data_IF_804838694406
#
_entry.id   IF_804838694406
#
_cell.length_a   1.000
_cell.length_b   1.000
_cell.length_c   1.000
_cell.angle_alpha   90.00
_cell.angle_beta   90.00
_cell.angle_gamma   90.00
#
_symmetry.space_group_name_H-M   'P 1'
#
loop_
_entity.id
_entity.type
_entity.pdbx_description
1 polymer ?
#
# COMPACT_ATOMS: atom_id res chain seq x y z
N UNK A 1 10.09 10.16 17.06
CA UNK A 1 10.10 10.12 15.61
C UNK A 1 9.17 11.11 15.14
N UNK A 2 9.52 12.46 14.51
CA UNK A 2 8.81 12.71 13.21
C UNK A 2 8.05 11.92 12.08
N UNK A 3 6.66 12.03 11.82
CA UNK A 3 6.40 11.57 10.50
C UNK A 3 7.16 12.22 9.63
N UNK A 4 7.22 11.76 8.13
CA UNK A 4 7.55 12.36 7.03
C UNK A 4 6.58 13.57 6.59
N UNK A 5 6.97 14.80 6.03
CA UNK A 5 6.61 15.34 5.39
C UNK A 5 5.28 14.57 4.07
N UNK A 6 4.28 14.06 4.20
CA UNK A 6 3.07 13.65 3.45
C UNK A 6 2.15 15.02 3.50
N UNK A 7 1.67 15.30 2.49
CA UNK A 7 1.11 16.67 1.67
C UNK A 7 -0.22 16.76 3.01
N UNK A 8 -0.37 14.77 2.94
CA UNK A 8 -1.70 14.66 3.59
C UNK A 8 -1.80 14.91 5.15
N UNK A 9 -0.80 14.88 5.67
CA UNK A 9 -0.88 15.47 7.07
C UNK A 9 -0.39 16.29 7.46
N UNK A 10 0.30 17.83 6.17
CA UNK A 10 0.51 18.82 6.20
C UNK A 10 -0.90 19.94 6.19
N UNK A 11 -1.58 19.20 6.06
CA UNK A 11 -3.10 20.15 5.88
C UNK A 11 -4.54 19.61 6.69
N UNK A 12 -4.15 20.01 7.97
CA UNK A 12 -5.44 19.38 8.93
C UNK A 12 -7.05 19.32 8.17
N UNK A 13 -6.91 20.33 7.82
CA UNK A 13 -8.56 20.74 7.14
C UNK A 13 -8.66 19.87 5.92
N UNK A 14 -7.36 19.64 5.19
CA UNK A 14 -8.11 18.02 4.00
C UNK A 14 -8.11 17.40 4.41
N UNK A 15 -7.70 16.66 5.57
CA UNK A 15 -7.96 15.15 5.90
C UNK A 15 -9.11 15.36 6.35
N UNK A 16 -9.59 16.17 7.83
CA UNK A 16 -11.66 15.92 7.83
C UNK A 16 -12.35 16.08 6.69
N UNK A 17 -11.77 17.07 6.14
CA UNK A 17 -13.39 17.33 5.10
C UNK A 17 -13.20 16.75 3.36
N UNK A 18 -12.07 15.50 3.71
CA UNK A 18 -11.95 14.87 2.31
C UNK A 18 -12.02 13.47 1.95
N UNK A 19 -12.02 12.85 3.33
CA UNK A 19 -12.19 11.60 3.36
C UNK A 19 -13.67 11.59 3.67
N UNK A 20 -13.85 10.74 2.85
CA UNK A 20 -15.61 9.83 2.71
C UNK A 20 -14.91 8.27 3.36
N UNK A 21 -15.31 8.23 4.82
CA UNK A 21 -15.19 6.44 4.80
C UNK A 21 -16.23 5.68 4.38
N UNK A 22 -17.19 6.43 3.66
CA UNK A 22 -18.47 5.56 2.99
C UNK A 22 -17.88 5.27 2.26
N UNK A 23 -18.58 4.11 1.41
CA UNK A 23 -18.03 3.49 0.47
C UNK A 23 -19.29 4.80 -0.72
N UNK A 24 -18.36 4.95 -1.86
CA UNK A 24 -18.98 5.56 -2.84
C UNK A 24 -19.34 4.48 -3.98
N UNK A 25 -20.15 5.57 -4.92
CA UNK A 25 -20.47 4.83 -6.11
C UNK A 25 -19.55 5.08 -7.33
N UNK A 26 -18.76 5.95 -6.91
CA UNK A 26 -17.83 6.08 -7.95
C UNK A 26 -16.90 4.99 -9.16
N UNK A 27 -16.51 5.25 -10.05
CA UNK A 27 -16.06 4.21 -10.30
C UNK A 27 -14.51 4.03 -10.04
N UNK A 28 -13.93 2.85 -10.02
CA UNK A 28 -12.49 2.18 -9.41
C UNK A 28 -11.60 2.78 -10.22
N UNK A 29 -10.56 3.60 -9.78
CA UNK A 29 -9.42 3.58 -10.79
C UNK A 29 -8.62 2.66 -10.32
N UNK A 30 -7.82 2.16 -11.73
CA UNK A 30 -6.95 1.55 -12.01
C UNK A 30 -5.38 1.85 -11.00
N UNK A 31 -4.96 0.63 -10.18
CA UNK A 31 -3.86 0.71 -9.96
C UNK A 31 -2.84 0.81 -10.99
N UNK A 32 -1.99 1.58 -11.21
CA UNK A 32 -0.37 1.58 -12.13
C UNK A 32 0.55 1.41 -11.24
N UNK A 33 0.97 0.39 -11.50
CA UNK A 33 2.75 0.07 -11.12
C UNK A 33 3.45 0.26 -12.59
N UNK A 34 4.49 1.46 -12.78
CA UNK A 34 5.25 1.99 -13.67
C UNK A 34 6.12 0.54 -13.88
N UNK A 35 5.98 -0.12 -15.36
CA UNK A 35 6.05 -1.47 -15.78
C UNK A 35 7.61 -2.34 -15.88
N UNK A 36 8.53 -1.06 -15.27
CA UNK A 36 9.81 -1.47 -15.27
C UNK A 36 10.22 -0.61 -13.92
N UNK A 37 11.57 -1.40 -13.77
CA UNK A 37 12.15 -1.04 -12.66
C UNK A 37 13.10 0.75 -12.95
N UNK A 38 12.02 1.34 -12.54
CA UNK A 38 13.10 2.94 -12.65
C UNK A 38 14.96 3.13 -11.70
N UNK A 39 14.97 2.16 -10.91
CA UNK A 39 16.53 2.39 -11.01
C UNK A 39 17.22 1.51 -11.70
N UNK A 40 18.33 2.30 -11.74
CA UNK A 40 19.64 1.78 -12.34
C UNK A 40 20.74 1.28 -11.72
N UNK A 41 20.99 0.09 -11.67
CA UNK A 41 20.23 -1.05 -12.18
C UNK A 41 18.93 -1.29 -11.84
N UNK A 42 18.31 -2.44 -12.63
CA UNK A 42 17.01 -2.98 -12.08
C UNK A 42 17.00 -3.39 -10.58
N UNK A 43 16.65 -3.19 -9.81
CA UNK A 43 16.46 -4.04 -8.79
C UNK A 43 15.26 -5.72 -9.09
N UNK A 44 16.23 -6.48 -8.76
CA UNK A 44 15.84 -7.70 -9.01
C UNK A 44 14.09 -8.50 -8.40
N UNK A 45 13.80 -7.58 -7.81
CA UNK A 45 12.75 -8.01 -6.79
C UNK A 45 11.59 -6.88 -7.40
N UNK A 46 11.69 -6.34 -8.65
CA UNK A 46 10.91 -4.71 -8.45
C UNK A 46 9.45 -5.25 -9.94
N UNK A 47 9.57 -6.78 -10.10
CA UNK A 47 8.67 -7.60 -11.09
C UNK A 47 9.28 -8.80 -10.86
N UNK A 48 8.87 -9.71 -9.69
CA UNK A 48 9.13 -10.82 -9.35
C UNK A 48 8.54 -12.01 -10.35
N UNK A 49 8.94 -12.57 -10.58
CA UNK A 49 8.68 -14.01 -11.05
C UNK A 49 7.53 -14.89 -10.65
N UNK A 50 6.43 -15.34 -11.11
CA UNK A 50 5.72 -15.68 -10.42
C UNK A 50 6.09 -16.95 -9.75
N UNK A 51 6.88 -17.56 -9.63
CA UNK A 51 7.18 -18.82 -8.55
C UNK A 51 8.18 -18.39 -7.88
N UNK A 52 8.44 -16.75 -7.74
CA UNK A 52 9.66 -16.58 -6.66
C UNK A 52 8.59 -16.52 -5.44
N UNK A 53 9.23 -16.66 -4.06
CA UNK A 53 8.79 -16.67 -2.83
C UNK A 53 8.57 -14.75 -2.64
N UNK A 54 7.70 -14.31 -2.36
CA UNK A 54 8.18 -12.87 -1.61
C UNK A 54 7.01 -12.37 -1.02
N UNK A 55 7.35 -11.65 -0.08
CA UNK A 55 6.30 -10.80 0.90
C UNK A 55 6.17 -9.50 0.28
N UNK A 56 4.93 -9.41 0.38
CA UNK A 56 4.47 -8.14 -0.26
C UNK A 56 3.69 -6.90 0.72
N UNK A 57 4.70 -5.76 0.66
CA UNK A 57 3.60 -4.51 1.61
C UNK A 57 3.31 -3.22 0.26
N UNK A 58 1.50 -3.02 0.60
CA UNK A 58 1.55 -1.88 -0.34
C UNK A 58 0.93 -0.97 0.61
N UNK A 59 1.32 0.15 0.58
CA UNK A 59 0.56 1.15 1.79
C UNK A 59 0.90 2.43 1.14
N UNK A 60 -0.59 3.53 1.52
CA UNK A 60 -0.59 4.67 0.98
C UNK A 60 -1.71 5.81 1.66
N UNK A 61 -1.73 7.12 1.36
CA UNK A 61 -2.55 7.82 1.72
C UNK A 61 -4.24 7.41 1.46
N UNK A 62 -5.22 7.25 2.38
CA UNK A 62 -6.48 6.55 2.18
C UNK A 62 -7.02 7.42 1.18
N UNK A 63 -7.22 8.52 0.50
CA UNK A 63 -7.64 9.09 -0.60
C UNK A 63 -7.26 8.61 -1.58
N UNK A 64 -6.64 8.07 -1.80
CA UNK A 64 -5.75 7.36 -3.24
C UNK A 64 -6.19 6.17 -2.96
N UNK A 65 -6.63 5.29 -1.78
CA UNK A 65 -6.96 4.24 -1.60
C UNK A 65 -8.50 4.02 -2.02
N UNK A 66 -9.39 5.28 -1.73
CA UNK A 66 -10.62 5.31 -1.70
C UNK A 66 -11.00 5.33 -3.01
N UNK A 67 -10.54 5.53 -4.21
CA UNK A 67 -10.08 5.92 -5.63
C UNK A 67 -9.80 4.58 -6.02
N UNK A 68 -9.22 3.77 -5.69
CA UNK A 68 -9.06 2.50 -5.62
C UNK A 68 -10.35 1.42 -5.76
N UNK A 69 -10.48 1.23 -4.57
CA UNK A 69 -11.27 0.85 -3.94
C UNK A 69 -12.66 1.73 -3.47
N UNK A 70 -13.87 1.98 -3.92
CA UNK A 70 -14.67 3.05 -3.46
C UNK A 70 -15.38 2.18 -2.96
N UNK A 71 -15.72 1.18 -3.11
CA UNK A 71 -16.76 0.07 -2.39
C UNK A 71 -16.20 -0.69 -1.24
N UNK A 72 -15.14 0.00 -0.56
CA UNK A 72 -14.68 -0.48 0.59
C UNK A 72 -15.05 0.94 1.49
N UNK A 73 -15.58 -0.23 2.93
CA UNK A 73 -15.62 0.98 4.15
C UNK A 73 -14.38 0.63 4.73
N UNK A 74 -13.86 1.79 4.97
CA UNK A 74 -12.46 2.03 5.29
C UNK A 74 -12.26 2.52 7.02
N UNK A 75 -13.59 2.16 7.73
CA UNK A 75 -13.92 2.11 9.20
C UNK A 75 -12.62 1.55 10.02
N UNK A 76 -12.08 1.63 11.24
CA UNK A 76 -11.75 1.14 11.68
C UNK A 76 -12.24 0.28 12.90
N UNK A 77 -12.25 -1.00 12.25
CA UNK A 77 -13.08 -1.97 12.90
C UNK A 77 -12.13 -2.87 13.73
N UNK A 78 -12.18 -3.54 14.97
CA UNK A 78 -11.66 -4.53 15.77
C UNK A 78 -10.86 -5.55 15.07
N UNK A 79 -11.43 -5.85 13.84
CA UNK A 79 -11.32 -7.42 13.43
C UNK A 79 -10.03 -7.70 11.99
N UNK A 80 -9.53 -8.50 12.47
CA UNK A 80 -8.40 -8.82 11.23
C UNK A 80 -8.71 -10.12 10.30
N UNK A 81 -9.00 -9.90 9.30
CA UNK A 81 -8.27 -8.59 8.48
C UNK A 81 -9.57 -7.74 8.10
N UNK A 82 -9.29 -6.51 7.60
CA UNK A 82 -9.86 -5.39 7.57
C UNK A 82 -10.58 -5.59 6.24
N UNK A 83 -11.68 -5.10 5.74
CA UNK A 83 -12.20 -5.37 4.65
C UNK A 83 -12.03 -4.78 3.61
N UNK A 84 -10.47 -3.75 3.78
CA UNK A 84 -9.77 -3.13 2.88
C UNK A 84 -8.40 -4.18 2.39
N UNK A 85 -7.87 -4.73 3.34
CA UNK A 85 -6.78 -5.65 3.26
C UNK A 85 -6.88 -6.53 2.34
N UNK A 86 -7.78 -7.59 2.28
CA UNK A 86 -7.74 -8.76 1.56
C UNK A 86 -7.81 -7.53 -0.33
N UNK A 87 -9.02 -7.10 -0.40
CA UNK A 87 -9.08 -6.36 -1.44
C UNK A 87 -7.82 -5.72 -2.55
N UNK A 88 -7.14 -5.14 -1.23
CA UNK A 88 -5.76 -4.13 -1.42
C UNK A 88 -4.94 -4.89 -1.98
N UNK A 89 -4.84 -6.51 -1.34
CA UNK A 89 -3.76 -7.41 -1.99
C UNK A 89 -4.09 -8.18 -2.99
N UNK A 90 -5.47 -8.26 -3.08
CA UNK A 90 -5.55 -8.93 -4.24
C UNK A 90 -5.60 -7.78 -5.59
N UNK A 91 -5.68 -6.60 -5.61
CA UNK A 91 -5.66 -5.60 -6.42
C UNK A 91 -4.11 -5.34 -7.08
N UNK A 92 -3.31 -5.54 -5.76
CA UNK A 92 -1.88 -5.11 -5.72
C UNK A 92 -1.22 -6.89 -6.61
N UNK A 93 -1.63 -7.78 -6.15
CA UNK A 93 -1.70 -8.92 -6.87
C UNK A 93 -1.69 -8.90 -7.87
N UNK A 94 -2.36 -9.07 -8.73
CA UNK A 94 -2.92 -8.64 -10.06
C UNK A 94 -1.93 -7.56 -10.80
N UNK A 95 -1.70 -6.56 -10.26
CA UNK A 95 -0.54 -5.65 -10.52
C UNK A 95 0.20 -5.82 -10.84
N UNK A 96 1.06 -6.85 -9.96
CA UNK A 96 2.32 -7.41 -9.55
C UNK A 96 2.38 -8.23 -10.88
N UNK A 97 1.43 -9.65 -10.43
CA UNK A 97 1.80 -11.03 -11.64
C UNK A 97 1.03 -11.01 -12.68
N UNK A 98 0.16 -10.23 -13.05
CA UNK A 98 -0.90 -10.03 -14.12
C UNK A 98 -1.24 -10.75 -14.45
N UNK A 99 -2.00 -11.41 -13.31
CA UNK A 99 -3.12 -12.50 -12.72
C UNK A 99 -4.13 -12.46 -11.88
N UNK A 100 -5.21 -13.37 -11.99
CA UNK A 100 -6.28 -13.40 -10.66
C UNK A 100 -5.27 -13.90 -9.55
N UNK A 101 -5.50 -14.27 -8.35
CA UNK A 101 -5.02 -15.16 -7.06
C UNK A 101 -5.54 -16.35 -7.48
N UNK A 102 -4.70 -17.63 -7.54
CA UNK A 102 -5.65 -18.99 -8.09
C UNK A 102 -5.82 -19.88 -6.46
N UNK A 103 -6.92 -20.18 -6.49
CA UNK A 103 -7.06 -21.50 -5.17
C UNK A 103 -6.48 -22.85 -5.37
N UNK A 104 -5.84 -23.07 -6.54
CA UNK A 104 -5.27 -24.37 -6.88
C UNK A 104 -3.93 -24.19 -6.71
N UNK A 105 -3.12 -23.14 -6.30
CA UNK A 105 -1.71 -22.56 -5.94
C UNK A 105 -1.60 -22.23 -4.69
N UNK A 106 -1.14 -23.32 -3.73
CA UNK A 106 -1.30 -23.50 -2.44
C UNK A 106 -0.22 -21.77 -2.07
N UNK A 107 -0.90 -21.20 -1.21
CA UNK A 107 0.01 -20.09 -0.83
C UNK A 107 -0.18 -18.97 -1.61
N UNK A 108 -1.02 -19.17 -3.06
CA UNK A 108 -0.88 -17.85 -4.00
C UNK A 108 -0.79 -16.53 -3.51
N UNK A 109 -1.99 -16.13 -2.51
CA UNK A 109 -1.87 -14.86 -1.64
C UNK A 109 -2.11 -15.14 -0.44
N UNK A 110 -1.43 -14.62 0.91
CA UNK A 110 -1.89 -14.75 2.02
C UNK A 110 -1.74 -13.75 3.03
N UNK A 111 -2.60 -12.93 3.26
CA UNK A 111 -2.59 -12.02 4.24
C UNK A 111 -2.01 -11.88 5.30
N UNK A 112 -1.07 -10.71 5.81
CA UNK A 112 -0.28 -11.24 7.17
C UNK A 112 -0.49 -10.31 7.95
N UNK A 113 -0.30 -8.97 7.44
CA UNK A 113 -0.67 -7.72 8.58
C UNK A 113 -0.81 -6.38 7.69
N UNK A 114 -1.48 -6.04 8.62
CA UNK A 114 -2.50 -4.43 8.22
C UNK A 114 -1.69 -3.36 9.52
N UNK A 115 -1.49 -2.35 8.09
CA UNK A 115 -0.57 -0.87 8.92
C UNK A 115 -2.24 0.10 8.95
N UNK A 116 -2.48 0.61 10.17
CA UNK A 116 -2.95 1.71 9.63
C UNK A 116 -2.35 2.94 10.69
N UNK A 117 -2.62 4.17 9.81
CA UNK A 117 -1.80 5.45 10.32
C UNK A 117 -2.85 5.82 10.58
N UNK A 118 -3.59 5.87 12.22
CA UNK A 118 -4.63 6.98 12.53
C UNK A 118 -4.04 8.56 12.75
N UNK A 119 -5.03 8.83 12.89
CA UNK A 119 -5.33 10.68 12.20
C UNK A 119 -5.60 10.64 14.60
N UNK A 120 -4.76 11.34 15.02
CA UNK A 120 -4.77 11.48 16.49
C UNK A 120 -5.44 12.38 16.57
N UNK A 121 -5.34 13.62 15.75
CA UNK A 121 -6.39 14.97 15.69
C UNK A 121 -7.86 14.72 15.95
N UNK A 122 -8.20 13.25 15.24
CA UNK A 122 -9.59 13.43 14.76
C UNK A 122 -10.23 12.68 16.16
N UNK A 123 -9.50 12.40 17.76
CA UNK A 123 -10.37 12.20 18.63
C UNK A 123 -11.71 12.73 19.25
N UNK A 124 -12.27 12.56 19.87
CA UNK A 124 -12.47 11.03 19.98
C UNK A 124 -12.94 9.71 18.83
N UNK A 125 -13.14 10.46 17.36
CA UNK A 125 -13.50 9.14 16.65
C UNK A 125 -12.34 9.01 16.27
N UNK A 126 -12.15 7.39 16.21
CA UNK A 126 -10.83 6.72 15.51
C UNK A 126 -11.14 7.11 13.79
N UNK A 127 -10.16 7.34 13.21
CA UNK A 127 -9.58 7.66 11.66
C UNK A 127 -8.48 7.25 11.31
N UNK A 128 -8.35 7.06 10.03
CA UNK A 128 -7.31 6.35 9.56
C UNK A 128 -7.02 7.87 8.28
N UNK A 129 -5.51 7.81 7.27
CA UNK A 129 -5.32 9.06 6.91
C UNK A 129 -4.76 7.99 5.83
N UNK A 130 -3.88 7.10 6.84
CA UNK A 130 -2.93 6.14 5.49
C UNK A 130 -3.52 4.62 6.03
N UNK A 131 -3.15 3.81 5.04
CA UNK A 131 -3.00 2.53 5.33
C UNK A 131 -2.68 1.46 4.18
N UNK A 132 -2.36 0.42 4.52
CA UNK A 132 -1.54 -0.87 4.28
C UNK A 132 -1.49 -2.01 4.42
N UNK A 133 -1.23 -2.86 3.69
CA UNK A 133 -1.47 -4.35 3.66
C UNK A 133 -0.35 -4.96 3.26
N UNK A 134 -0.26 -6.22 4.33
CA UNK A 134 1.16 -6.72 4.09
C UNK A 134 0.49 -8.81 3.82
N UNK A 135 0.95 -8.99 2.55
CA UNK A 135 0.82 -10.47 1.95
C UNK A 135 1.71 -10.89 1.23
N UNK A 136 1.66 -12.31 1.49
CA UNK A 136 2.67 -13.36 1.29
C UNK A 136 2.61 -14.25 0.36
N UNK A 137 3.27 -13.83 -1.11
CA UNK A 137 3.30 -14.93 -1.92
C UNK A 137 4.43 -16.06 -2.07
N UNK A 138 4.23 -17.26 -1.97
CA UNK A 138 4.88 -18.92 -2.16
C UNK A 138 5.10 -18.75 -1.29
N UNK A 139 5.53 -17.72 0.19
CA UNK A 139 6.93 -17.79 1.10
C UNK A 139 6.11 -18.94 2.19
N UNK A 140 7.22 -19.98 2.58
CA UNK A 140 7.19 -20.67 3.21
C UNK A 140 6.30 -20.14 4.80
N UNK A 141 5.67 -21.25 5.25
CA UNK A 141 5.35 -21.10 6.83
C UNK A 141 6.46 -20.82 7.83
N UNK A 142 7.61 -21.37 7.87
CA UNK A 142 8.54 -21.26 8.62
C UNK A 142 9.72 -20.03 8.44
N UNK A 143 9.53 -19.64 6.84
CA UNK A 143 10.72 -18.41 6.69
C UNK A 143 9.35 -17.42 7.55
N UNK A 144 10.39 -16.49 8.63
CA UNK A 144 10.23 -15.85 9.48
C UNK A 144 10.64 -14.22 8.65
N UNK A 145 11.81 -14.32 7.94
CA UNK A 145 12.10 -13.48 7.16
C UNK A 145 12.83 -13.43 5.68
N UNK A 146 11.09 -13.37 5.09
CA UNK A 146 11.19 -13.45 3.67
C UNK A 146 12.15 -12.17 2.80
N UNK A 147 12.32 -12.13 1.81
CA UNK A 147 12.49 -10.81 0.78
C UNK A 147 11.73 -10.13 1.00
N UNK A 148 11.48 -9.09 0.78
CA UNK A 148 10.64 -7.70 1.22
C UNK A 148 10.00 -6.72 -0.22
N UNK A 149 8.95 -6.95 -1.03
CA UNK A 149 8.66 -6.19 -1.89
C UNK A 149 8.02 -5.03 -1.32
N UNK A 150 8.21 -3.45 -0.81
CA UNK A 150 7.27 -2.79 -0.82
C UNK A 150 6.77 -1.64 -1.80
N UNK A 151 5.86 -0.78 -1.93
CA UNK A 151 5.53 -0.15 -2.95
C UNK A 151 4.11 0.60 -2.30
N UNK A 152 4.79 1.85 -2.37
CA UNK A 152 4.02 2.94 -1.81
C UNK A 152 2.80 3.65 -3.10
N UNK A 153 1.65 3.78 -2.83
CA UNK A 153 0.70 4.42 -3.81
C UNK A 153 0.66 5.75 -2.99
N UNK A 154 0.88 6.85 -4.08
CA UNK A 154 1.22 8.17 -4.79
C UNK A 154 -0.07 8.86 -4.82
N UNK A 155 -0.26 10.05 -4.05
CA UNK A 155 -1.49 10.77 -4.04
C UNK A 155 -0.81 12.08 -4.93
N UNK A 156 -1.46 12.12 -5.75
CA UNK A 156 -1.30 13.31 -7.16
C UNK A 156 -2.06 14.37 -7.09
N UNK A 157 -3.51 14.08 -6.88
CA UNK A 157 -4.43 15.13 -6.98
C UNK A 157 -4.71 16.36 -6.57
N UNK A 158 -4.28 15.89 -4.78
CA UNK A 158 -3.88 17.33 -3.74
C UNK A 158 -2.89 18.26 -4.01
N UNK A 159 -1.74 17.84 -5.09
CA UNK A 159 -1.05 19.13 -5.11
C UNK A 159 -0.43 19.15 -6.75
N UNK A 160 -1.36 18.34 -7.63
CA UNK A 160 -0.92 18.57 -9.10
C UNK A 160 0.21 18.11 -9.07
N UNK A 161 0.79 16.98 -7.95
CA UNK A 161 2.04 16.43 -8.41
C UNK A 161 3.18 16.69 -7.60
N UNK A 162 3.05 17.47 -6.94
CA UNK A 162 4.14 18.55 -6.49
C UNK A 162 5.12 17.70 -5.63
N UNK A 163 4.40 16.86 -4.47
CA UNK A 163 5.08 15.97 -3.71
C UNK A 163 5.89 14.88 -5.11
N UNK A 164 4.72 14.27 -5.40
CA UNK A 164 5.41 12.92 -6.47
C UNK A 164 6.17 13.28 -6.87
N UNK A 165 6.66 14.56 -7.51
CA UNK A 165 7.77 15.10 -8.37
C UNK A 165 8.96 15.09 -7.29
N UNK A 166 8.58 15.26 -6.19
CA UNK A 166 10.24 15.98 -5.48
C UNK A 166 10.37 14.57 -5.01
N UNK A 167 9.31 13.66 -4.76
CA UNK A 167 9.97 12.19 -3.92
C UNK A 167 10.53 11.15 -4.88
N UNK A 168 9.91 10.94 -6.27
CA UNK A 168 10.64 10.38 -6.88
C UNK A 168 11.44 10.50 -8.29
N UNK A 169 12.30 9.54 -8.74
CA UNK A 169 13.39 10.17 -9.75
C UNK A 169 13.53 10.20 -11.23
N UNK A 170 12.25 10.20 -11.46
CA UNK A 170 10.85 10.35 -12.90
C UNK A 170 9.88 11.79 -12.92
N UNK A 171 9.92 12.45 -14.00
CA UNK A 171 8.73 13.28 -13.93
C UNK A 171 7.43 12.10 -14.28
N UNK A 172 6.58 13.08 -13.72
CA UNK A 172 5.14 12.64 -13.28
C UNK A 172 4.51 13.77 -13.92
N UNK A 173 3.59 13.49 -15.37
CA UNK A 173 2.71 14.08 -15.38
C UNK A 173 1.27 14.23 -14.57
N UNK A 174 1.01 15.18 -13.96
CA UNK A 174 -0.61 15.20 -13.47
C UNK A 174 -1.59 14.76 -14.19
N UNK A 175 -1.50 15.25 -15.22
CA UNK A 175 -2.99 14.90 -16.32
C UNK A 175 -2.53 13.31 -16.79
N UNK A 176 -2.09 12.55 -16.70
CA UNK A 176 -1.84 11.46 -17.17
C UNK A 176 -2.71 10.49 -16.01
N UNK A 177 -2.72 11.08 -14.72
CA UNK A 177 -3.18 10.41 -13.36
C UNK A 177 -4.42 11.16 -12.59
N UNK A 178 -4.66 12.37 -12.88
CA UNK A 178 -5.82 12.99 -12.17
C UNK A 178 -7.21 12.51 -12.83
N UNK A 179 -7.87 11.31 -12.00
CA UNK A 179 -9.18 10.89 -12.36
C UNK A 179 -9.00 9.94 -13.58
N UNK A 180 -7.88 9.64 -13.55
CA UNK A 180 -7.47 8.32 -14.58
C UNK A 180 -7.14 6.72 -14.11
N UNK A 181 -5.88 6.96 -13.12
CA UNK A 181 -5.65 6.04 -12.76
C UNK A 181 -4.30 6.74 -11.11
N UNK A 182 -4.24 5.27 -10.37
CA UNK A 182 -3.39 5.80 -8.97
C UNK A 182 -1.90 5.14 -9.48
N UNK A 183 -1.01 6.25 -9.08
CA UNK A 183 0.35 5.94 -9.49
C UNK A 183 0.52 4.74 -8.16
N UNK A 184 1.53 3.60 -8.34
CA UNK A 184 2.33 2.88 -7.06
C UNK A 184 3.71 2.87 -7.28
N UNK A 185 4.28 3.44 -6.35
CA UNK A 185 6.18 3.09 -7.13
C UNK A 185 6.77 1.84 -5.90
N UNK A 186 7.55 0.91 -6.33
CA UNK A 186 8.58 0.47 -5.77
C UNK A 186 9.41 0.87 -4.96
N UNK A 187 9.49 0.76 -3.32
CA UNK A 187 10.31 1.81 -2.60
C UNK A 187 11.65 1.99 -2.73
N UNK A 188 12.30 0.48 -3.81
CA UNK A 188 12.96 0.88 -4.20
C UNK A 188 14.02 2.03 -5.34
N UNK A 189 12.70 2.23 -6.34
CA UNK A 189 12.29 3.23 -7.14
C UNK A 189 12.34 4.45 -6.93
N UNK A 190 12.07 4.90 -5.43
CA UNK A 190 12.45 6.09 -5.38
C UNK A 190 13.35 6.99 -4.57
N UNK A 191 13.25 8.12 -4.30
CA UNK A 191 14.52 8.64 -4.09
C UNK A 191 15.28 8.59 -2.85
N UNK A 192 14.22 8.17 -1.70
CA UNK A 192 14.55 7.86 -0.53
C UNK A 192 14.61 6.52 -0.53
N UNK A 193 16.12 5.78 -0.56
CA UNK A 193 15.77 4.38 -0.29
C UNK A 193 15.64 4.05 1.20
N UNK A 194 14.52 2.36 0.73
CA UNK A 194 14.33 2.08 1.99
C UNK A 194 14.84 1.06 2.71
N UNK A 195 16.19 1.06 2.92
CA UNK A 195 17.14 0.12 3.56
C UNK A 195 16.32 -0.45 4.01
N UNK A 196 15.69 -0.40 5.36
CA UNK A 196 15.35 -0.77 6.38
C UNK A 196 13.78 -1.59 6.48
N UNK A 197 13.13 -1.53 5.14
CA UNK A 197 11.51 -1.93 4.86
C UNK A 197 11.69 -3.48 5.00
N UNK A 198 12.83 -4.07 4.36
CA UNK A 198 12.32 -5.76 4.49
C UNK A 198 12.71 -5.99 6.05
N UNK A 199 13.43 -5.49 7.00
CA UNK A 199 13.71 -5.49 8.95
C UNK A 199 11.96 -5.11 9.33
N UNK A 200 11.67 -3.76 8.58
CA UNK A 200 9.83 -3.10 9.23
C UNK A 200 9.43 -4.19 9.13
N UNK A 201 9.24 -4.68 7.97
CA UNK A 201 7.84 -5.50 7.74
C UNK A 201 7.81 -6.85 7.85
N UNK A 202 8.90 -6.98 8.09
CA UNK A 202 9.17 -8.98 8.52
C UNK A 202 8.70 -8.38 9.90
N UNK A 203 9.34 -7.46 11.04
CA UNK A 203 8.97 -7.35 12.16
C UNK A 203 7.32 -6.89 12.34
N UNK A 204 6.91 -5.93 11.45
CA UNK A 204 5.41 -6.08 11.66
C UNK A 204 4.58 -7.11 11.53
N UNK A 205 4.72 -8.01 10.66
CA UNK A 205 4.19 -10.07 10.72
C UNK A 205 4.51 -10.19 12.12
N UNK A 206 5.04 -9.89 12.26
CA UNK A 206 5.74 -11.24 13.74
C UNK A 206 5.25 -10.72 14.96
N UNK A 207 4.74 -9.62 14.70
CA UNK A 207 3.88 -8.93 16.37
C UNK A 207 2.87 -9.27 16.18
N UNK A 208 1.89 -8.68 14.80
CA UNK A 208 0.92 -9.31 14.95
C UNK A 208 0.45 -10.80 15.53
N UNK A 209 1.40 -11.40 14.54
CA UNK A 209 1.30 -13.19 15.11
C UNK A 209 1.45 -13.61 16.46
N UNK A 210 2.23 -12.48 17.30
CA UNK A 210 2.05 -12.44 18.48
C UNK A 210 0.95 -12.30 18.94
N UNK A 211 0.25 -11.30 18.88
CA UNK A 211 -0.99 -10.38 19.42
C UNK A 211 -1.91 -12.14 19.18
N UNK A 212 -1.87 -12.12 18.00
CA UNK A 212 -3.14 -13.69 17.41
C UNK A 212 -2.82 -14.48 18.56
N UNK A 213 -1.77 -14.60 18.92
CA UNK A 213 -1.79 -16.18 19.36
C UNK A 213 -2.18 -15.77 21.15
N UNK A 214 -2.34 -14.72 21.83
CA UNK A 214 -2.64 -14.04 22.96
C UNK A 214 -3.89 -13.47 23.04
N UNK A 215 -4.56 -13.47 22.29
CA UNK A 215 -5.42 -12.59 21.89
C UNK A 215 -6.90 -14.50 21.73
#
# INVERSE_FOLDING_TARGET
>A
MALPDIPCLTNLNHSFLTHCFDPSDQPALPLHIPPSCLANPPHRFHFPSAEQPLRIQIEGPLIALQKLLPGVSWHVPHSFPLPGGPKLAELAFRAIYNRDVSPEIPRDMVVRDEYQGLLIEARPKEMIDYYGVTFDHLVPTDETNPEVLQINIVEIEDDVGEYANKHNPFEIDPNEYIGKKVLAVPRGCQKRKGTTDRSRVNHAVKRRMTDDVFS
#
